data_IF_972643106170
#
_entry.id   IF_972643106170
#
_cell.length_a   1.000
_cell.length_b   1.000
_cell.length_c   1.000
_cell.angle_alpha   90.00
_cell.angle_beta   90.00
_cell.angle_gamma   90.00
#
_symmetry.space_group_name_H-M   'P 1'
#
loop_
_entity.id
_entity.type
_entity.pdbx_description
1 polymer ?
#
# COMPACT_ATOMS: atom_id res chain seq x y z
N UNK A 1 -72.33 22.51 52.31
CA UNK A 1 -72.69 22.44 50.32
C UNK A 1 -70.92 22.93 50.15
N UNK A 2 -70.20 21.96 49.40
CA UNK A 2 -69.37 21.90 48.18
C UNK A 2 -68.04 22.83 48.58
N UNK A 3 -66.83 21.69 48.48
CA UNK A 3 -65.68 21.69 48.24
C UNK A 3 -65.48 23.23 47.21
N UNK A 4 -64.03 23.91 47.49
CA UNK A 4 -63.22 24.38 46.42
C UNK A 4 -61.56 23.88 47.06
N UNK A 5 -61.28 23.42 46.81
CA UNK A 5 -59.89 23.22 46.42
C UNK A 5 -59.11 23.95 45.33
N UNK A 6 -58.07 24.57 45.52
CA UNK A 6 -57.67 25.48 44.99
C UNK A 6 -55.59 25.35 45.51
N UNK A 7 -55.21 24.33 44.42
CA UNK A 7 -53.84 24.13 44.64
C UNK A 7 -52.76 25.33 45.21
N UNK A 8 -51.82 24.93 45.77
CA UNK A 8 -50.81 26.06 45.87
C UNK A 8 -49.79 25.39 44.78
N UNK A 9 -49.75 26.16 44.04
CA UNK A 9 -48.89 26.29 43.08
C UNK A 9 -47.41 26.27 43.39
N UNK A 10 -46.87 24.72 42.77
CA UNK A 10 -45.75 24.78 42.61
C UNK A 10 -44.70 26.04 42.22
N UNK A 11 -44.08 26.92 43.29
CA UNK A 11 -42.73 27.78 43.37
C UNK A 11 -41.46 26.69 43.12
N UNK A 12 -41.18 27.07 41.39
CA UNK A 12 -40.20 26.62 40.96
C UNK A 12 -39.25 27.76 41.94
N UNK A 13 -38.20 27.35 42.35
CA UNK A 13 -37.09 28.38 43.11
C UNK A 13 -36.70 28.86 41.77
N UNK A 14 -37.03 30.45 41.49
CA UNK A 14 -36.15 30.87 40.18
C UNK A 14 -34.28 30.69 40.56
N UNK A 15 -33.55 30.17 39.66
CA UNK A 15 -32.37 30.15 39.84
C UNK A 15 -32.04 31.60 39.78
N UNK A 16 -31.31 31.65 41.14
CA UNK A 16 -30.99 32.98 41.08
C UNK A 16 -29.47 33.00 40.26
N UNK A 17 -29.37 34.17 39.20
CA UNK A 17 -28.27 34.08 38.44
C UNK A 17 -27.25 34.07 39.15
N UNK A 18 -26.00 33.12 39.15
CA UNK A 18 -24.94 33.05 39.45
C UNK A 18 -23.68 33.70 38.34
N UNK A 19 -24.40 34.63 37.32
CA UNK A 19 -23.85 35.43 36.23
C UNK A 19 -23.23 36.24 36.25
N UNK A 20 -23.71 37.17 37.45
CA UNK A 20 -23.13 38.88 37.70
C UNK A 20 -21.61 38.76 38.53
N UNK A 21 -22.00 37.84 39.47
CA UNK A 21 -20.66 37.47 40.27
C UNK A 21 -19.43 37.11 39.12
N UNK A 22 -19.82 36.08 38.72
CA UNK A 22 -18.52 35.01 38.02
C UNK A 22 -18.43 36.61 36.70
N UNK A 23 -19.17 36.60 36.00
CA UNK A 23 -18.42 38.26 35.08
C UNK A 23 -17.29 39.38 35.66
N UNK A 24 -17.92 39.71 36.82
CA UNK A 24 -17.18 40.54 37.61
C UNK A 24 -15.76 40.27 38.13
N UNK A 25 -15.32 39.09 38.21
CA UNK A 25 -14.44 38.63 39.16
C UNK A 25 -13.57 37.73 37.77
N UNK A 26 -14.43 37.26 37.03
CA UNK A 26 -13.05 36.88 35.48
C UNK A 26 -13.37 37.76 34.06
N UNK A 27 -13.89 38.98 34.06
CA UNK A 27 -14.15 39.57 32.85
C UNK A 27 -12.66 39.80 31.80
N UNK A 28 -11.48 40.92 33.12
CA UNK A 28 -10.23 40.73 32.24
C UNK A 28 -9.57 39.25 32.08
N UNK A 29 -9.82 38.62 32.61
CA UNK A 29 -9.19 37.33 32.20
C UNK A 29 -9.88 36.67 30.97
N UNK A 30 -10.83 36.54 30.77
CA UNK A 30 -11.72 36.69 29.73
C UNK A 30 -11.15 37.62 28.39
N UNK A 31 -11.31 38.78 28.71
CA UNK A 31 -10.93 40.22 27.64
C UNK A 31 -9.61 39.32 27.08
N UNK A 32 -8.19 38.70 27.99
CA UNK A 32 -7.10 38.61 27.90
C UNK A 32 -7.37 37.21 26.69
N UNK A 33 -7.89 36.43 27.23
CA UNK A 33 -7.96 35.20 26.35
C UNK A 33 -8.79 35.54 25.33
N UNK A 34 -9.39 36.43 24.84
CA UNK A 34 -10.05 37.18 23.60
C UNK A 34 -9.24 37.34 22.83
N UNK A 35 -8.17 38.45 23.55
CA UNK A 35 -7.12 38.96 22.89
C UNK A 35 -5.89 37.88 22.30
N UNK A 36 -5.71 36.85 23.19
CA UNK A 36 -4.79 36.39 22.67
C UNK A 36 -5.38 34.78 21.48
N UNK A 37 -6.55 34.99 22.17
CA UNK A 37 -7.22 33.87 20.57
C UNK A 37 -7.64 34.61 19.01
N UNK A 38 -8.00 36.12 19.21
CA UNK A 38 -7.70 36.62 17.74
C UNK A 38 -6.59 37.36 17.35
N UNK A 39 -5.44 37.33 18.57
CA UNK A 39 -3.97 37.33 17.54
C UNK A 39 -3.58 36.16 16.99
N UNK A 40 -3.85 34.75 17.58
CA UNK A 40 -3.64 33.71 17.25
C UNK A 40 -4.27 33.52 15.43
N UNK A 41 -5.30 33.90 15.58
CA UNK A 41 -6.63 33.74 14.07
C UNK A 41 -5.51 34.52 13.10
N UNK A 42 -5.18 35.78 13.82
CA UNK A 42 -4.78 36.85 12.67
C UNK A 42 -3.49 36.17 12.31
N UNK A 43 -2.72 36.08 13.06
CA UNK A 43 -1.52 35.06 12.74
C UNK A 43 -1.37 33.94 12.34
N UNK A 44 -2.60 32.99 12.15
CA UNK A 44 -2.68 31.94 11.61
C UNK A 44 -3.14 32.33 9.65
N UNK A 45 -4.23 33.10 10.11
CA UNK A 45 -4.92 33.33 8.76
C UNK A 45 -3.52 34.33 7.98
N UNK A 46 -2.97 34.96 8.54
CA UNK A 46 -1.31 35.63 7.78
C UNK A 46 -1.06 34.86 7.30
N UNK A 47 -0.58 33.66 7.86
CA UNK A 47 0.19 32.48 7.96
C UNK A 47 -0.52 31.83 6.30
N UNK A 48 -1.30 31.32 6.48
CA UNK A 48 -2.04 30.39 5.45
C UNK A 48 -2.45 31.38 4.20
N UNK A 49 -2.53 32.54 4.25
CA UNK A 49 -2.49 33.47 3.10
C UNK A 49 -1.09 33.61 2.47
N UNK A 50 -0.19 33.59 3.37
CA UNK A 50 1.25 33.31 2.79
C UNK A 50 1.51 31.98 2.30
N UNK A 51 1.37 31.39 2.55
CA UNK A 51 1.73 30.07 2.09
C UNK A 51 0.79 29.88 0.64
N UNK A 52 -0.61 29.95 0.53
CA UNK A 52 -1.40 29.91 -0.36
C UNK A 52 -0.85 30.52 -1.00
N UNK A 53 -0.60 32.08 -1.17
CA UNK A 53 0.32 32.69 -2.22
C UNK A 53 1.84 32.10 -2.93
N UNK A 54 2.35 31.81 -1.74
CA UNK A 54 3.77 31.30 -2.39
C UNK A 54 3.58 29.97 -2.93
N UNK A 55 2.62 29.28 -2.45
CA UNK A 55 2.12 27.76 -3.00
C UNK A 55 1.26 28.37 -4.89
N UNK A 56 0.74 29.52 -4.59
CA UNK A 56 -0.04 29.71 -6.40
C UNK A 56 1.24 30.17 -7.32
N UNK A 57 2.19 31.00 -6.42
CA UNK A 57 3.61 31.38 -7.01
C UNK A 57 4.55 30.00 -7.91
N UNK A 58 4.40 29.04 -6.74
CA UNK A 58 5.34 28.15 -7.66
C UNK A 58 4.46 27.39 -8.02
N UNK A 59 3.06 27.12 -8.25
CA UNK A 59 2.40 26.52 -9.31
C UNK A 59 2.11 26.93 -10.92
N UNK A 60 2.11 28.22 -10.91
CA UNK A 60 2.45 29.61 -11.70
C UNK A 60 3.77 29.63 -12.50
N UNK A 61 4.95 29.40 -11.46
CA UNK A 61 6.45 29.11 -12.02
C UNK A 61 6.54 27.62 -12.66
N UNK A 62 6.09 26.75 -12.04
CA UNK A 62 6.17 24.96 -12.65
C UNK A 62 5.46 25.35 -13.88
N UNK A 63 4.17 25.67 -14.12
CA UNK A 63 3.42 25.95 -15.26
C UNK A 63 3.74 26.45 -16.49
N UNK A 64 4.64 27.61 -16.15
CA UNK A 64 5.69 28.07 -17.32
C UNK A 64 7.17 27.28 -17.61
N UNK A 65 7.40 26.22 -16.90
CA UNK A 65 8.82 25.76 -16.83
C UNK A 65 8.56 24.68 -17.95
N UNK A 66 9.61 24.78 -18.53
CA UNK A 66 9.85 23.95 -19.95
C UNK A 66 10.99 22.92 -19.88
N UNK A 67 12.51 23.82 -19.16
CA UNK A 67 13.35 23.14 -19.50
C UNK A 67 13.89 22.44 -18.07
N UNK A 68 14.95 21.72 -17.73
CA UNK A 68 15.82 21.09 -16.44
C UNK A 68 16.34 22.29 -15.72
N UNK A 69 16.69 23.33 -16.31
CA UNK A 69 16.60 24.34 -15.19
C UNK A 69 16.09 24.89 -14.48
N UNK A 70 14.85 25.49 -15.26
CA UNK A 70 13.56 26.09 -15.24
C UNK A 70 13.46 25.07 -13.24
N UNK A 71 12.93 23.88 -14.19
CA UNK A 71 12.42 22.56 -13.11
C UNK A 71 13.55 23.24 -11.53
N UNK A 72 14.99 22.93 -11.80
CA UNK A 72 15.36 22.91 -10.75
C UNK A 72 15.53 24.54 -10.17
N UNK A 73 14.99 25.50 -10.53
CA UNK A 73 14.38 26.70 -10.03
C UNK A 73 13.91 27.09 -9.33
N UNK A 74 12.53 25.53 -9.60
CA UNK A 74 11.27 25.81 -8.96
C UNK A 74 11.71 25.45 -7.82
N UNK A 75 12.57 23.93 -7.72
CA UNK A 75 12.78 23.25 -6.71
C UNK A 75 13.47 24.28 -5.81
N UNK A 76 14.45 25.01 -6.10
CA UNK A 76 15.00 25.91 -4.99
C UNK A 76 14.32 26.47 -4.57
N UNK A 77 13.26 27.52 -5.47
CA UNK A 77 12.97 28.63 -5.04
C UNK A 77 11.85 28.70 -4.15
N UNK A 78 11.03 27.45 -4.28
CA UNK A 78 9.11 26.67 -3.50
C UNK A 78 9.54 25.30 -2.74
N UNK A 79 10.60 24.81 -2.14
CA UNK A 79 11.20 24.08 -0.98
C UNK A 79 9.52 23.76 -0.23
N UNK A 80 8.96 22.41 -0.27
CA UNK A 80 7.35 22.39 0.59
C UNK A 80 6.57 22.78 0.22
N UNK A 81 6.54 23.79 -0.99
CA UNK A 81 5.12 23.20 -1.99
C UNK A 81 5.17 22.01 -2.44
N UNK A 82 3.59 21.97 -2.82
CA UNK A 82 3.23 20.62 -3.81
C UNK A 82 3.92 20.95 -5.57
N UNK A 83 3.94 22.62 -5.75
CA UNK A 83 4.44 22.72 -7.08
C UNK A 83 6.42 22.27 -7.16
N UNK A 84 6.68 22.47 -6.19
CA UNK A 84 8.65 22.24 -5.93
C UNK A 84 8.22 20.61 -5.25
N UNK A 85 7.29 20.39 -5.04
CA UNK A 85 7.59 18.30 -4.62
C UNK A 85 7.67 17.58 -6.16
N UNK A 86 6.55 18.69 -7.19
CA UNK A 86 5.93 17.91 -8.68
C UNK A 86 6.91 18.16 -9.52
N UNK A 87 7.92 19.67 -9.65
CA UNK A 87 8.90 19.79 -10.37
C UNK A 87 10.22 18.33 -10.23
N UNK A 88 10.10 18.06 -8.98
CA UNK A 88 11.37 16.91 -9.34
C UNK A 88 11.30 15.75 -10.23
N UNK A 89 10.00 15.69 -10.55
CA UNK A 89 9.60 14.71 -11.81
C UNK A 89 9.38 15.23 -13.15
N UNK A 90 8.95 16.55 -12.93
CA UNK A 90 9.33 17.04 -14.63
C UNK A 90 10.49 17.55 -14.76
N UNK A 91 11.83 17.73 -13.48
CA UNK A 91 12.87 17.41 -13.80
C UNK A 91 13.22 15.86 -14.29
N UNK A 92 13.40 15.09 -13.29
CA UNK A 92 13.52 13.75 -13.89
C UNK A 92 13.05 13.10 -15.50
N UNK A 93 12.08 13.85 -15.66
CA UNK A 93 11.35 13.47 -17.06
C UNK A 93 12.41 13.69 -17.69
N UNK A 94 12.63 15.22 -17.88
CA UNK A 94 13.34 16.35 -19.01
C UNK A 94 14.46 15.71 -18.87
N UNK A 95 15.32 15.10 -17.83
CA UNK A 95 16.90 14.33 -17.75
C UNK A 95 16.45 13.15 -18.79
N UNK A 96 15.40 12.20 -18.33
CA UNK A 96 15.21 11.16 -19.03
C UNK A 96 15.09 11.35 -20.54
N UNK A 97 14.54 12.17 -21.05
CA UNK A 97 14.14 12.90 -22.39
C UNK A 97 15.90 13.19 -23.21
N UNK A 98 16.84 13.76 -22.45
CA UNK A 98 17.77 13.69 -22.54
C UNK A 98 18.78 12.64 -22.49
N UNK A 99 18.47 11.56 -22.21
CA UNK A 99 19.09 10.26 -21.89
C UNK A 99 19.83 10.11 -20.62
N UNK A 100 19.62 10.68 -20.25
CA UNK A 100 20.70 11.33 -18.32
C UNK A 100 19.64 10.24 -17.58
N UNK A 101 19.52 8.69 -17.94
CA UNK A 101 18.73 8.25 -16.78
C UNK A 101 19.39 7.58 -15.21
N UNK A 102 20.51 8.29 -15.38
CA UNK A 102 21.38 8.23 -14.25
C UNK A 102 20.98 9.37 -13.13
N UNK A 103 20.76 10.61 -13.86
CA UNK A 103 20.86 11.79 -13.40
C UNK A 103 19.38 12.02 -12.91
N UNK A 104 17.94 11.40 -13.81
CA UNK A 104 17.03 11.14 -13.66
C UNK A 104 16.73 10.21 -12.13
N UNK A 105 17.59 9.36 -12.15
CA UNK A 105 16.84 8.63 -10.79
C UNK A 105 18.09 9.11 -9.80
N UNK A 106 18.48 10.15 -9.72
CA UNK A 106 18.80 11.04 -8.58
C UNK A 106 18.37 12.18 -7.89
N UNK A 107 17.30 12.31 -9.25
CA UNK A 107 16.44 13.12 -8.55
C UNK A 107 15.32 12.97 -8.35
N UNK A 108 14.98 11.72 -8.67
CA UNK A 108 13.62 10.48 -8.44
C UNK A 108 13.73 10.57 -6.69
N UNK A 109 14.72 9.54 -6.23
CA UNK A 109 15.80 9.67 -5.32
C UNK A 109 15.60 11.21 -4.48
N UNK A 110 15.85 11.78 -4.51
CA UNK A 110 15.86 13.00 -3.49
C UNK A 110 14.21 13.66 -3.93
N UNK A 111 13.83 13.12 -4.48
CA UNK A 111 12.60 13.26 -4.55
C UNK A 111 11.07 12.67 -3.12
N UNK A 112 11.97 11.19 -3.36
CA UNK A 112 11.38 10.29 -2.39
C UNK A 112 11.61 10.46 -1.22
N UNK A 113 13.26 11.32 -0.66
CA UNK A 113 13.65 11.26 0.35
C UNK A 113 12.78 12.47 0.91
N UNK A 114 12.73 13.42 0.35
CA UNK A 114 12.19 15.05 0.86
C UNK A 114 10.66 14.79 0.77
N UNK A 115 10.15 13.62 0.36
CA UNK A 115 8.33 13.82 0.14
C UNK A 115 7.90 12.36 -0.20
N UNK A 116 8.45 11.46 1.41
CA UNK A 116 8.19 10.27 1.27
C UNK A 116 6.64 9.63 0.96
N UNK A 117 5.99 10.52 1.43
CA UNK A 117 4.22 10.04 1.59
C UNK A 117 3.84 11.25 0.39
N UNK A 118 4.53 11.51 -0.38
CA UNK A 118 3.71 12.29 -1.09
C UNK A 118 2.89 11.15 -2.79
N UNK A 119 2.00 11.60 -2.79
CA UNK A 119 0.74 10.77 -3.96
C UNK A 119 1.44 9.91 -5.24
N UNK A 120 2.09 10.81 -5.58
CA UNK A 120 3.36 10.19 -6.91
C UNK A 120 4.22 9.90 -6.38
N UNK A 121 5.00 9.34 -4.92
CA UNK A 121 6.08 8.28 -5.23
C UNK A 121 5.82 7.37 -5.64
N UNK A 122 5.33 6.32 -5.72
CA UNK A 122 4.62 5.11 -6.24
C UNK A 122 5.21 5.42 -8.04
N UNK A 123 4.69 6.21 -8.87
CA UNK A 123 5.38 7.15 -10.01
C UNK A 123 6.44 7.48 -10.19
N UNK A 124 7.50 7.68 -9.06
CA UNK A 124 8.35 7.85 -8.68
C UNK A 124 9.39 6.83 -9.10
N UNK A 125 9.13 5.72 -8.02
CA UNK A 125 9.42 4.56 -8.14
C UNK A 125 9.60 3.39 -9.80
N UNK A 126 8.35 3.94 -10.16
CA UNK A 126 8.40 3.68 -11.21
C UNK A 126 8.87 3.83 -11.97
N UNK A 127 9.15 4.89 -12.60
CA UNK A 127 9.97 5.75 -13.34
C UNK A 127 11.50 5.45 -13.38
N UNK A 128 12.01 5.27 -11.77
CA UNK A 128 13.21 4.68 -11.36
C UNK A 128 13.59 3.41 -12.25
N UNK A 129 12.46 2.49 -11.88
CA UNK A 129 12.96 1.23 -12.75
C UNK A 129 12.99 1.14 -14.31
N UNK A 130 11.75 2.34 -14.75
CA UNK A 130 12.16 2.77 -16.20
C UNK A 130 13.43 2.56 -16.87
N UNK A 131 13.82 3.56 -15.84
CA UNK A 131 15.37 4.28 -16.23
C UNK A 131 16.41 3.27 -15.99
N UNK A 132 16.52 2.56 -15.07
CA UNK A 132 17.17 1.32 -15.04
C UNK A 132 17.20 0.34 -16.40
N UNK A 133 16.02 -0.09 -16.84
CA UNK A 133 15.74 -0.59 -17.93
C UNK A 133 16.60 0.34 -19.20
N UNK A 134 16.65 1.35 -18.97
CA UNK A 134 16.93 2.23 -19.98
C UNK A 134 18.49 1.80 -20.13
N UNK A 135 19.07 2.03 -18.87
CA UNK A 135 20.34 1.68 -18.62
C UNK A 135 20.87 0.25 -18.75
N UNK A 136 20.43 -0.51 -19.58
CA UNK A 136 20.37 -2.40 -19.32
C UNK A 136 20.36 -2.95 -17.96
N UNK A 137 19.86 -2.00 -17.09
CA UNK A 137 20.48 -2.63 -15.52
C UNK A 137 19.19 -3.53 -15.30
N UNK A 138 18.40 -4.04 -16.26
CA UNK A 138 17.47 -5.40 -15.95
C UNK A 138 16.91 -5.86 -15.04
N UNK A 139 18.35 -6.50 -14.08
CA UNK A 139 18.09 -7.27 -13.51
C UNK A 139 17.33 -6.26 -11.87
N UNK A 140 18.03 -5.11 -11.99
CA UNK A 140 18.21 -3.52 -10.64
C UNK A 140 16.42 -3.63 -11.09
N UNK A 141 15.99 -3.06 -12.59
CA UNK A 141 14.62 -2.82 -12.37
C UNK A 141 13.49 -3.73 -12.41
N UNK A 142 14.15 -4.95 -12.50
CA UNK A 142 12.79 -6.04 -11.85
C UNK A 142 12.55 -6.29 -10.45
N UNK A 143 13.64 -6.05 -9.97
CA UNK A 143 13.39 -5.52 -8.63
C UNK A 143 12.99 -4.48 -7.91
N UNK A 144 13.27 -3.65 -8.54
CA UNK A 144 12.73 -2.03 -8.27
C UNK A 144 11.21 -2.43 -8.50
N UNK A 145 10.77 -2.91 -9.61
CA UNK A 145 9.25 -3.30 -10.18
C UNK A 145 8.60 -4.04 -9.02
N UNK A 146 8.90 -5.20 -8.57
CA UNK A 146 8.84 -6.08 -7.68
C UNK A 146 8.31 -5.21 -6.54
N UNK A 147 9.55 -4.93 -6.17
CA UNK A 147 9.51 -3.80 -4.63
C UNK A 147 8.14 -3.34 -4.49
N UNK A 148 8.13 -2.00 -5.67
CA UNK A 148 7.10 -1.18 -5.72
C UNK A 148 5.56 -1.52 -5.35
N UNK A 149 5.36 -2.95 -6.21
CA UNK A 149 3.94 -4.07 -6.02
C UNK A 149 3.55 -4.59 -4.72
N UNK A 150 5.32 -4.89 -4.41
CA UNK A 150 4.70 -5.35 -2.85
C UNK A 150 4.39 -4.49 -1.76
N UNK A 151 5.34 -3.05 -1.97
CA UNK A 151 5.32 -1.95 -0.63
C UNK A 151 3.58 -1.54 -1.03
N UNK A 152 3.18 -0.98 -2.44
CA UNK A 152 2.37 -0.52 -2.48
C UNK A 152 1.14 -0.81 -3.67
N UNK A 153 0.91 -2.13 -3.17
CA UNK A 153 -0.46 -2.62 -4.33
C UNK A 153 -1.33 -1.59 -4.24
N UNK A 154 -1.81 -1.20 -3.51
CA UNK A 154 -3.01 -0.34 -3.85
C UNK A 154 -2.80 0.77 -4.85
N UNK A 155 -1.64 1.66 -5.50
CA UNK A 155 -0.29 2.43 -5.70
C UNK A 155 -1.13 2.06 -7.49
N UNK A 156 -2.03 3.32 -8.46
CA UNK A 156 -2.25 3.39 -9.35
C UNK A 156 -0.67 2.94 -10.26
N UNK A 157 0.71 3.10 -9.71
CA UNK A 157 1.86 2.80 -10.76
C UNK A 157 2.04 0.89 -10.47
N UNK A 158 1.78 0.14 -8.87
CA UNK A 158 1.49 -0.99 -9.12
C UNK A 158 1.18 -1.81 -10.64
N UNK A 159 -0.48 -1.68 -11.27
CA UNK A 159 -0.65 -2.70 -12.53
C UNK A 159 -0.03 -2.28 -13.55
N UNK A 160 1.06 -0.72 -13.73
CA UNK A 160 2.11 -0.51 -14.70
C UNK A 160 3.11 -1.42 -14.55
N UNK A 161 3.75 -1.46 -13.23
CA UNK A 161 4.68 -1.86 -13.10
C UNK A 161 4.85 -3.70 -13.08
N UNK A 162 3.68 -4.08 -12.70
CA UNK A 162 3.60 -5.42 -12.73
C UNK A 162 4.02 -5.68 -14.51
N UNK A 163 3.34 -4.93 -15.34
CA UNK A 163 3.46 -5.75 -17.14
C UNK A 163 4.53 -4.90 -17.43
N UNK A 164 5.37 -3.78 -16.37
CA UNK A 164 6.55 -3.78 -17.59
C UNK A 164 7.55 -4.82 -16.84
N UNK A 165 7.08 -5.73 -15.76
CA UNK A 165 7.84 -7.15 -15.44
C UNK A 165 7.59 -8.36 -16.29
N UNK A 166 6.32 -8.15 -17.00
CA UNK A 166 6.24 -9.72 -17.99
C UNK A 166 7.20 -9.14 -19.15
N UNK A 167 7.52 -8.14 -19.48
CA UNK A 167 8.91 -8.07 -20.57
C UNK A 167 10.04 -8.63 -20.04
N UNK A 168 10.38 -8.19 -19.02
CA UNK A 168 11.38 -8.50 -18.42
C UNK A 168 11.95 -10.01 -17.97
N UNK A 169 10.84 -10.69 -17.81
CA UNK A 169 10.60 -11.94 -17.62
C UNK A 169 10.49 -12.78 -18.85
N UNK A 170 9.99 -12.64 -19.43
CA UNK A 170 10.15 -13.27 -21.01
C UNK A 170 11.19 -13.13 -21.75
N UNK A 171 12.25 -12.21 -21.44
CA UNK A 171 13.76 -12.10 -22.31
C UNK A 171 14.40 -12.87 -21.24
N UNK A 172 14.05 -12.67 -19.88
CA UNK A 172 14.89 -14.21 -19.10
C UNK A 172 14.30 -15.67 -19.34
N UNK A 173 13.26 -15.91 -20.09
CA UNK A 173 12.83 -17.12 -20.37
C UNK A 173 11.82 -17.43 -19.48
N UNK A 174 11.65 -16.84 -18.43
CA UNK A 174 11.06 -17.74 -16.91
C UNK A 174 9.01 -16.97 -17.34
N UNK A 175 9.01 -17.84 -18.39
CA UNK A 175 7.88 -17.85 -18.89
C UNK A 175 6.30 -18.49 -17.82
N UNK A 176 6.99 -18.99 -16.77
CA UNK A 176 5.46 -18.90 -16.00
C UNK A 176 5.66 -18.04 -14.85
N UNK A 177 6.49 -17.73 -14.72
CA UNK A 177 6.54 -16.20 -13.81
C UNK A 177 5.70 -15.11 -14.97
N UNK A 178 5.82 -14.99 -15.81
CA UNK A 178 5.64 -13.50 -16.92
C UNK A 178 3.56 -13.91 -16.94
N UNK A 179 3.38 -15.84 -17.25
CA UNK A 179 2.40 -15.91 -17.11
C UNK A 179 1.22 -15.61 -15.44
N UNK A 180 1.72 -15.73 -14.64
CA UNK A 180 1.03 -15.64 -12.86
C UNK A 180 1.02 -13.73 -12.74
N UNK A 181 2.84 -13.53 -13.46
CA UNK A 181 2.21 -11.89 -13.55
C UNK A 181 0.87 -11.30 -14.43
N UNK A 182 0.90 -11.78 -15.47
CA UNK A 182 -0.66 -11.47 -16.37
C UNK A 182 -1.42 -12.00 -15.39
N UNK A 183 -1.56 -12.75 -14.71
CA UNK A 183 -2.98 -13.49 -14.28
C UNK A 183 -3.17 -12.46 -12.92
N UNK A 184 -2.22 -12.28 -12.46
CA UNK A 184 -2.27 -11.05 -11.26
C UNK A 184 -2.89 -9.49 -11.27
N UNK A 185 -2.24 -9.15 -12.81
CA UNK A 185 -3.08 -8.26 -12.93
C UNK A 185 -4.48 -8.02 -13.42
N UNK A 186 -4.82 -9.33 -14.43
CA UNK A 186 -6.02 -9.36 -14.83
C UNK A 186 -6.94 -9.90 -13.85
N UNK A 187 -6.90 -10.38 -12.44
CA UNK A 187 -7.48 -10.71 -10.67
C UNK A 187 -7.81 -9.60 -10.42
N UNK A 188 -6.66 -9.08 -9.79
CA UNK A 188 -6.23 -7.95 -8.66
C UNK A 188 -6.80 -6.60 -9.37
N UNK A 189 -6.04 -6.19 -10.44
CA UNK A 189 -6.03 -5.27 -11.37
C UNK A 189 -7.13 -5.13 -12.37
N UNK A 190 -8.34 -5.78 -12.57
CA UNK A 190 -9.05 -6.03 -14.02
C UNK A 190 -9.82 -4.47 -14.33
N UNK A 191 -9.87 -3.44 -13.45
CA UNK A 191 -10.49 -2.66 -14.12
C UNK A 191 -9.34 -1.04 -14.11
N UNK A 192 -7.97 -1.79 -14.52
CA UNK A 192 -7.31 -0.63 -14.86
C UNK A 192 -6.66 -1.34 -16.49
N UNK A 193 -6.57 -0.09 -16.81
CA UNK A 193 -5.91 -0.06 -18.16
C UNK A 193 -4.48 -1.12 -18.86
N UNK A 194 -3.92 -1.44 -17.94
CA UNK A 194 -2.95 -2.89 -17.88
C UNK A 194 -3.47 -3.82 -17.80
N UNK A 195 -4.81 -4.19 -17.42
CA UNK A 195 -5.42 -5.76 -17.72
C UNK A 195 -6.30 -6.53 -18.98
N UNK A 196 -6.11 -5.34 -20.18
CA UNK A 196 -6.18 -5.49 -21.03
C UNK A 196 -4.79 -6.09 -22.21
N UNK A 197 -3.79 -5.32 -21.87
CA UNK A 197 -2.53 -5.38 -22.23
C UNK A 197 -2.24 -6.68 -21.80
N UNK A 198 -2.17 -7.39 -20.06
CA UNK A 198 -1.92 -8.40 -19.51
C UNK A 198 -2.26 -9.59 -20.65
N UNK A 199 -3.47 -9.42 -20.92
CA UNK A 199 -4.42 -10.40 -21.40
C UNK A 199 -3.85 -10.68 -22.72
N UNK A 200 -3.35 -9.55 -23.66
CA UNK A 200 -2.73 -9.82 -24.81
C UNK A 200 -1.28 -10.47 -24.62
N UNK A 201 -0.85 -9.77 -23.42
CA UNK A 201 0.68 -10.61 -23.33
C UNK A 201 0.25 -12.05 -23.23
N UNK A 202 -0.35 -12.23 -22.28
CA UNK A 202 -0.83 -13.82 -21.89
C UNK A 202 -0.94 -14.58 -23.09
N UNK A 203 -1.83 -14.58 -24.08
CA UNK A 203 -1.68 -14.89 -25.27
C UNK A 203 -0.91 -15.30 -26.03
N UNK A 204 -0.39 -14.19 -26.22
CA UNK A 204 1.50 -14.29 -26.75
C UNK A 204 2.84 -15.48 -26.12
N UNK A 205 2.15 -15.76 -24.82
CA UNK A 205 3.21 -16.71 -24.01
C UNK A 205 2.76 -17.91 -24.65
N UNK A 206 3.53 -18.57 -25.05
CA UNK A 206 3.06 -20.31 -25.50
C UNK A 206 2.17 -20.83 -23.94
N UNK A 207 1.61 -21.99 -24.32
CA UNK A 207 0.61 -22.65 -23.26
C UNK A 207 2.32 -23.36 -23.34
N UNK A 208 2.21 -23.61 -22.03
CA UNK A 208 3.68 -24.35 -21.90
C UNK A 208 2.37 -25.89 -21.68
N UNK A 209 2.36 -26.14 -23.26
CA UNK A 209 1.45 -27.23 -23.07
C UNK A 209 2.13 -28.58 -23.02
N UNK A 210 2.47 -28.83 -21.64
CA UNK A 210 2.97 -30.40 -21.30
C UNK A 210 1.70 -30.64 -20.09
N UNK A 211 1.15 -31.39 -20.50
CA UNK A 211 -0.03 -31.41 -19.51
C UNK A 211 1.01 -32.14 -18.40
N UNK A 212 0.69 -31.51 -17.07
CA UNK A 212 0.81 -32.12 -16.03
C UNK A 212 0.47 -33.52 -16.25
N UNK A 213 1.69 -34.64 -15.90
CA UNK A 213 1.09 -35.84 -15.79
C UNK A 213 -0.02 -35.61 -14.90
N UNK A 214 -1.36 -36.71 -15.51
CA UNK A 214 -2.39 -36.73 -14.42
C UNK A 214 -1.90 -37.23 -13.03
N UNK A 215 -1.84 -36.36 -12.17
CA UNK A 215 -1.53 -37.09 -10.99
C UNK A 215 -2.14 -38.78 -10.93
N UNK A 216 -1.45 -39.53 -10.81
CA UNK A 216 -2.00 -41.09 -11.05
C UNK A 216 -2.13 -40.88 -8.97
N UNK A 217 -3.52 -40.88 -8.83
CA UNK A 217 -4.21 -40.92 -7.88
C UNK A 217 -3.93 -42.17 -7.12
N UNK A 218 -3.71 -42.78 -6.44
CA UNK A 218 -3.47 -44.27 -6.26
C UNK A 218 -5.05 -44.85 -6.07
N UNK A 219 -5.67 -45.18 -7.25
CA UNK A 219 -6.95 -45.79 -7.28
C UNK A 219 -6.92 -46.84 -5.96
N UNK A 220 -6.95 -46.61 -4.87
CA UNK A 220 -7.61 -47.68 -4.01
C UNK A 220 -8.43 -48.45 -4.76
N UNK A 221 -8.40 -49.42 -5.42
CA UNK A 221 -9.43 -50.27 -5.79
C UNK A 221 -10.02 -50.55 -4.79
N UNK A 222 -11.19 -50.72 -4.42
CA UNK A 222 -12.16 -51.40 -3.58
C UNK A 222 -12.43 -52.77 -4.20
N UNK A 223 -11.89 -53.70 -2.90
CA UNK A 223 -12.17 -55.05 -3.62
C UNK A 223 -13.70 -55.44 -3.96
N UNK A 224 -13.63 -56.44 -4.85
CA UNK A 224 -15.31 -56.81 -4.59
C UNK A 224 -15.54 -57.60 -3.52
N UNK A 225 -16.78 -57.37 -2.98
CA UNK A 225 -17.38 -58.35 -2.06
C UNK A 225 -17.45 -60.12 -2.52
N UNK A 226 -16.73 -60.86 -1.56
CA UNK A 226 -16.95 -62.53 -1.83
C UNK A 226 -18.48 -62.97 -1.90
N UNK A 227 -19.30 -63.63 -2.81
CA UNK A 227 -20.39 -64.19 -2.31
C UNK A 227 -20.07 -65.30 -1.83
N UNK A 228 -21.12 -65.65 -0.64
CA UNK A 228 -20.95 -66.63 0.31
C UNK A 228 -21.22 -67.79 -0.35
N UNK A 229 -20.68 -68.88 0.08
CA UNK A 229 -20.48 -70.33 0.17
C UNK A 229 -19.68 -71.34 0.83
N UNK A 230 -20.11 -71.73 1.85
CA UNK A 230 -19.91 -71.99 3.44
C UNK A 230 -19.80 -73.43 2.72
N UNK A 231 -18.25 -73.75 3.25
CA UNK A 231 -17.55 -75.41 3.21
C UNK A 231 -17.45 -75.28 5.00
N UNK A 232 -17.60 -76.55 5.38
CA UNK A 232 -17.06 -77.32 6.92
C UNK A 232 -16.02 -78.55 6.42
N UNK A 233 -14.98 -77.67 7.60
CA UNK A 233 -14.23 -78.23 7.83
C UNK A 233 -12.79 -78.50 8.24
N UNK A 234 -13.01 -78.42 9.32
CA UNK A 234 -11.36 -78.60 10.60
C UNK A 234 -10.11 -77.86 10.21
N UNK A 235 -10.55 -77.56 11.45
CA UNK A 235 -9.14 -76.89 12.70
C UNK A 235 -8.15 -76.41 11.58
N UNK A 236 -7.91 -74.88 12.31
CA UNK A 236 -6.89 -74.10 13.43
C UNK A 236 -6.44 -74.95 14.36
N UNK A 237 -5.20 -75.03 14.79
CA UNK A 237 -4.08 -73.70 14.94
C UNK A 237 -3.03 -74.81 15.50
N UNK A 238 -1.62 -74.33 16.02
CA UNK A 238 -1.60 -72.94 16.50
C UNK A 238 -0.03 -72.37 16.43
N UNK A 239 0.24 -70.68 16.20
CA UNK A 239 0.96 -70.32 16.73
C UNK A 239 0.89 -68.64 16.76
N UNK A 240 0.61 -68.68 17.83
CA UNK A 240 1.42 -67.62 19.07
C UNK A 240 1.82 -65.85 18.84
N UNK A 241 1.16 -65.18 19.47
CA UNK A 241 1.44 -63.50 19.04
C UNK A 241 2.07 -63.04 20.77
N UNK A 242 2.57 -61.90 20.75
CA UNK A 242 2.83 -60.69 20.29
C UNK A 242 3.68 -59.54 21.06
N UNK A 243 4.04 -58.31 20.55
CA UNK A 243 4.32 -56.95 21.40
C UNK A 243 5.71 -57.02 21.85
N UNK A 244 6.56 -55.46 22.20
CA UNK A 244 5.18 -53.92 22.16
C UNK A 244 6.58 -52.57 22.10
N UNK A 245 5.63 -52.03 21.58
CA UNK A 245 6.56 -50.69 21.62
C UNK A 245 7.30 -49.91 22.54
N UNK A 246 7.91 -48.92 22.61
CA UNK A 246 7.11 -47.83 23.38
C UNK A 246 7.86 -46.59 22.83
N UNK A 247 7.02 -45.30 22.29
CA UNK A 247 7.30 -43.50 22.93
C UNK A 247 8.58 -42.96 22.31
N UNK A 248 8.31 -41.75 22.23
CA UNK A 248 9.11 -40.58 21.77
C UNK A 248 9.88 -40.02 23.42
N UNK A 249 10.27 -39.03 23.22
CA UNK A 249 10.35 -37.49 24.07
C UNK A 249 10.54 -36.36 23.58
N UNK A 250 9.99 -35.35 24.39
CA UNK A 250 10.44 -34.02 24.24
C UNK A 250 11.51 -33.13 24.11
N UNK A 251 11.39 -31.99 23.38
CA UNK A 251 12.55 -30.76 23.43
C UNK A 251 12.67 -29.79 24.42
N UNK A 252 13.71 -29.32 25.16
CA UNK A 252 14.40 -28.44 26.50
C UNK A 252 15.46 -27.15 25.67
N UNK A 253 14.67 -25.74 25.84
CA UNK A 253 15.49 -25.10 26.59
C UNK A 253 16.81 -24.32 26.03
N UNK A 254 16.86 -23.19 25.82
CA UNK A 254 18.04 -21.99 26.00
C UNK A 254 17.88 -21.05 27.15
N UNK A 255 18.33 -20.52 27.17
CA UNK A 255 20.02 -19.56 26.73
C UNK A 255 21.04 -19.39 28.43
N UNK A 256 21.71 -18.68 28.30
CA UNK A 256 22.14 -17.26 28.62
C UNK A 256 23.27 -16.38 27.76
N UNK A 257 22.84 -15.05 28.71
CA UNK A 257 24.01 -13.75 28.26
C UNK A 257 24.89 -13.59 28.57
N UNK A 258 25.85 -12.74 27.82
CA UNK A 258 26.79 -11.67 28.56
C UNK A 258 27.93 -11.68 28.64
N UNK A 259 29.02 -11.08 28.63
CA UNK A 259 29.64 -9.72 29.49
C UNK A 259 29.30 -8.66 28.28
#
# INVERSE_FOLDING_TARGET
MRNLQIMPTLSSPDPVPESPVFWDRYKKEIFAVIIIAVLALAAFAGYRLYMDRRANAAAEMLGSAKTAAEFQKVISEYPGTAAGASAYLFLASAQKNEKKFAEANTTLQTFLDKNPKHEMAGTARLAMAANLESLGKKDEALATYQRLVTSEPKSFAAPIALVSQIHLLKEKNQIEEARRVCETVMTQYRDSASASEATMQLRSLKPSNEPAPPAIQPTVAAPPAPALTASPGVSLQPAAPPAPAPKAPQPSAAPPKKP
#
